data_IF_131105190272
#
_entry.id   IF_131105190272
#
_cell.length_a   1.000
_cell.length_b   1.000
_cell.length_c   1.000
_cell.angle_alpha   90.00
_cell.angle_beta   90.00
_cell.angle_gamma   90.00
#
_symmetry.space_group_name_H-M   'P 1'
#
loop_
_entity.id
_entity.type
_entity.pdbx_description
1 polymer ?
#
# COMPACT_ATOMS: atom_id res chain seq x y z
N UNK A 1 -3.23 35.04 -17.50
CA UNK A 1 -2.48 34.92 -18.98
C UNK A 1 -1.01 35.35 -18.53
N UNK A 2 -1.03 36.26 -17.89
CA UNK A 2 1.28 36.09 -17.32
C UNK A 2 2.06 35.39 -16.96
N UNK A 3 1.22 34.42 -15.77
CA UNK A 3 1.89 32.91 -14.86
C UNK A 3 2.40 32.16 -16.24
N UNK A 4 1.75 31.94 -17.25
CA UNK A 4 1.71 31.01 -18.15
C UNK A 4 3.45 31.85 -19.30
N UNK A 5 3.28 33.12 -19.66
CA UNK A 5 4.00 33.42 -20.24
C UNK A 5 5.71 33.61 -19.62
N UNK A 6 5.81 34.03 -18.01
CA UNK A 6 6.47 34.41 -17.48
C UNK A 6 7.31 32.82 -17.33
N UNK A 7 6.44 31.67 -17.12
CA UNK A 7 7.32 30.17 -17.10
C UNK A 7 7.45 29.41 -18.23
N UNK A 8 6.77 30.25 -19.17
CA UNK A 8 7.68 29.78 -20.73
C UNK A 8 9.09 30.56 -21.13
N UNK A 9 9.28 31.37 -20.26
CA UNK A 9 10.10 32.77 -20.73
C UNK A 9 11.33 31.96 -19.92
N UNK A 10 10.97 31.50 -18.57
CA UNK A 10 11.60 30.57 -17.36
C UNK A 10 12.47 29.64 -18.06
N UNK A 11 11.16 28.40 -18.47
CA UNK A 11 12.00 27.33 -18.48
C UNK A 11 12.09 26.85 -19.81
N UNK A 12 12.04 27.63 -21.16
CA UNK A 12 11.72 27.47 -22.32
C UNK A 12 10.83 25.93 -22.90
N UNK A 13 10.14 25.79 -22.13
CA UNK A 13 9.56 24.49 -22.22
C UNK A 13 8.02 25.08 -22.42
N UNK A 14 7.54 25.47 -23.89
CA UNK A 14 5.86 25.40 -23.69
C UNK A 14 5.11 24.85 -22.82
N UNK A 15 4.04 25.19 -21.99
CA UNK A 15 3.12 24.79 -21.11
C UNK A 15 2.41 24.16 -22.23
N UNK A 16 2.27 22.54 -22.29
CA UNK A 16 1.03 21.96 -22.66
C UNK A 16 -0.51 22.79 -22.12
N UNK A 17 -1.26 23.13 -23.17
CA UNK A 17 -2.30 23.99 -23.19
C UNK A 17 -3.54 22.81 -21.64
N UNK A 18 -3.90 23.18 -21.19
CA UNK A 18 -4.91 22.67 -20.34
C UNK A 18 -5.72 22.18 -20.95
N UNK A 19 -6.07 20.15 -20.75
CA UNK A 19 -7.45 19.53 -21.18
C UNK A 19 -8.53 20.36 -20.30
N UNK A 20 -8.99 20.86 -22.13
CA UNK A 20 -10.55 21.43 -21.71
C UNK A 20 -10.95 20.70 -21.28
N UNK A 21 -11.45 20.75 -20.05
CA UNK A 21 -12.66 20.16 -19.25
C UNK A 21 -13.69 20.17 -19.91
N UNK A 22 -14.50 19.18 -20.07
CA UNK A 22 -15.91 18.66 -20.99
C UNK A 22 -16.77 20.03 -20.92
N UNK A 23 -17.34 20.24 -22.00
CA UNK A 23 -18.45 20.91 -22.19
C UNK A 23 -19.41 22.14 -21.21
N UNK A 24 -18.95 23.48 -20.81
CA UNK A 24 -19.39 24.22 -20.09
C UNK A 24 -20.98 24.80 -20.24
N UNK A 25 -21.80 23.97 -20.60
CA UNK A 25 -22.88 24.51 -20.93
C UNK A 25 -24.24 23.32 -20.97
N UNK A 26 -24.27 22.03 -20.25
CA UNK A 26 -24.66 21.50 -19.26
C UNK A 26 -25.31 21.60 -18.60
N UNK A 27 -26.92 21.19 -18.38
CA UNK A 27 -27.25 21.17 -16.99
C UNK A 27 -27.32 20.55 -16.07
N UNK A 28 -27.30 20.70 -14.63
CA UNK A 28 -26.77 19.27 -13.84
C UNK A 28 -27.43 18.29 -13.58
N UNK A 29 -28.80 18.34 -14.32
CA UNK A 29 -29.43 17.27 -14.38
C UNK A 29 -29.20 16.41 -15.51
N UNK A 30 -28.75 17.38 -16.82
CA UNK A 30 -28.08 16.08 -18.21
C UNK A 30 -26.58 15.86 -17.48
N UNK A 31 -25.52 16.45 -16.61
CA UNK A 31 -24.41 16.12 -16.19
C UNK A 31 -24.86 14.80 -15.16
N UNK A 32 -25.81 14.69 -14.62
CA UNK A 32 -25.73 13.54 -13.83
C UNK A 32 -26.10 12.38 -14.48
N UNK A 33 -27.30 12.53 -15.32
CA UNK A 33 -28.08 11.76 -16.46
C UNK A 33 -26.53 10.59 -17.27
N UNK A 34 -25.52 12.12 -17.73
CA UNK A 34 -24.24 11.49 -18.81
C UNK A 34 -23.36 10.43 -17.63
N UNK A 35 -23.20 11.49 -16.44
CA UNK A 35 -22.03 10.07 -15.36
C UNK A 35 -22.99 8.89 -15.12
N UNK A 36 -23.94 8.42 -14.74
CA UNK A 36 -24.94 7.41 -14.86
C UNK A 36 -24.85 6.62 -16.17
N UNK A 37 -25.00 6.79 -17.11
CA UNK A 37 -24.73 6.33 -18.22
C UNK A 37 -24.10 5.65 -18.84
N UNK A 38 -22.62 6.60 -18.50
CA UNK A 38 -21.68 6.29 -18.89
C UNK A 38 -20.77 4.50 -18.46
N UNK A 39 -20.82 4.05 -19.25
CA UNK A 39 -19.99 2.73 -18.85
C UNK A 39 -18.89 2.68 -18.18
N UNK A 40 -17.88 3.68 -18.59
CA UNK A 40 -16.66 3.74 -17.73
C UNK A 40 -16.63 4.03 -16.55
N UNK A 41 -17.81 4.99 -16.00
CA UNK A 41 -17.84 5.53 -14.89
C UNK A 41 -18.10 4.35 -14.18
N UNK A 42 -18.77 3.95 -14.19
CA UNK A 42 -19.15 2.60 -13.29
C UNK A 42 -18.18 1.59 -13.42
N UNK A 43 -17.26 0.88 -14.52
CA UNK A 43 -15.88 0.43 -14.48
C UNK A 43 -15.35 0.78 -13.36
N UNK A 44 -15.02 2.34 -13.49
CA UNK A 44 -14.06 2.84 -12.14
C UNK A 44 -14.79 2.94 -11.04
N UNK A 45 -15.66 3.10 -10.46
CA UNK A 45 -16.55 2.92 -9.41
C UNK A 45 -16.73 1.20 -8.61
N UNK A 46 -16.52 0.22 -9.74
CA UNK A 46 -16.47 -1.10 -9.21
C UNK A 46 -14.74 -1.51 -8.97
N UNK A 47 -13.60 -0.79 -9.61
CA UNK A 47 -12.27 -0.46 -9.45
C UNK A 47 -12.32 0.09 -8.38
N UNK A 48 -12.76 0.82 -7.91
CA UNK A 48 -12.24 1.78 -6.55
C UNK A 48 -12.84 0.90 -5.00
N UNK A 49 -14.11 0.34 -5.45
CA UNK A 49 -14.58 -0.57 -4.57
C UNK A 49 -14.22 -1.53 -4.11
N UNK A 50 -13.35 -2.10 -5.21
CA UNK A 50 -12.62 -3.41 -4.88
C UNK A 50 -11.07 -3.07 -4.55
N UNK A 51 -10.96 -2.10 -4.72
CA UNK A 51 -9.41 -1.53 -4.00
C UNK A 51 -9.51 -1.51 -2.95
N UNK A 52 -10.99 -1.40 -2.45
CA UNK A 52 -10.92 -0.91 -0.86
C UNK A 52 -10.31 -2.44 0.05
N UNK A 53 -11.54 -3.21 -0.26
CA UNK A 53 -11.14 -4.77 0.50
C UNK A 53 -9.54 -5.32 0.39
N UNK A 54 -9.56 -4.79 -0.86
CA UNK A 54 -7.76 -5.52 -1.10
C UNK A 54 -6.91 -5.04 -0.45
N UNK A 55 -7.05 -3.40 -0.26
CA UNK A 55 -6.10 -2.95 0.88
C UNK A 55 -6.23 -2.82 2.45
N UNK A 56 -7.64 -3.39 2.64
CA UNK A 56 -7.75 -3.76 3.58
C UNK A 56 -7.01 -5.17 4.19
N UNK A 57 -6.89 -5.94 3.06
CA UNK A 57 -6.58 -7.62 2.98
C UNK A 57 -4.89 -7.38 2.86
N UNK A 58 -4.01 -6.55 2.11
CA UNK A 58 -2.67 -6.41 2.29
C UNK A 58 -2.24 -5.81 3.53
N UNK A 59 -2.68 -4.92 3.67
CA UNK A 59 -2.88 -3.76 5.35
C UNK A 59 -2.83 -4.91 6.44
N UNK A 60 -3.61 -5.62 6.59
CA UNK A 60 -3.48 -6.81 7.82
C UNK A 60 -2.46 -8.00 7.71
N UNK A 61 -2.26 -8.33 6.43
CA UNK A 61 -1.13 -8.93 6.05
C UNK A 61 0.15 -8.33 6.30
N UNK A 62 0.95 -7.83 5.98
CA UNK A 62 1.85 -6.81 6.07
C UNK A 62 2.16 -6.87 7.70
N UNK A 63 1.13 -6.23 8.16
CA UNK A 63 1.04 -6.07 9.28
C UNK A 63 1.23 -6.63 10.49
N UNK A 64 0.75 -7.70 10.08
CA UNK A 64 0.58 -9.35 11.33
C UNK A 64 1.94 -9.94 10.68
N UNK A 65 2.74 -9.71 9.52
CA UNK A 65 4.11 -10.56 9.48
C UNK A 65 4.66 -9.74 10.04
N UNK A 66 4.72 -8.42 9.88
CA UNK A 66 5.94 -7.37 10.46
C UNK A 66 5.98 -7.41 11.90
N UNK A 67 4.97 -7.57 13.00
CA UNK A 67 4.66 -7.94 13.99
C UNK A 67 5.07 -9.43 14.71
N UNK A 68 4.49 -10.16 14.19
CA UNK A 68 5.21 -12.03 14.14
C UNK A 68 7.21 -11.27 14.31
N UNK A 69 7.53 -11.24 13.21
CA UNK A 69 8.87 -11.10 12.90
C UNK A 69 9.62 -9.75 13.69
N UNK A 70 9.08 -9.06 13.99
CA UNK A 70 9.40 -7.97 15.23
C UNK A 70 9.82 -8.94 16.50
N UNK A 71 8.47 -9.32 16.85
CA UNK A 71 8.64 -10.73 17.97
C UNK A 71 9.35 -11.98 18.29
N UNK A 72 9.87 -12.45 16.98
CA UNK A 72 10.92 -13.11 16.77
C UNK A 72 12.20 -12.57 17.44
N UNK A 73 12.45 -11.38 16.75
CA UNK A 73 13.84 -10.47 16.46
C UNK A 73 14.01 -10.09 18.48
N UNK A 74 12.82 -9.41 19.21
CA UNK A 74 13.23 -9.32 20.38
C UNK A 74 13.00 -10.33 21.11
N UNK A 75 12.15 -11.92 20.95
CA UNK A 75 12.01 -12.60 22.18
C UNK A 75 13.72 -12.49 22.54
N UNK A 76 14.72 -13.11 22.31
CA UNK A 76 16.18 -13.01 23.07
C UNK A 76 15.99 -11.74 23.93
N UNK A 77 15.82 -10.76 23.68
CA UNK A 77 15.94 -9.66 24.83
C UNK A 77 15.01 -9.54 25.70
N UNK A 78 13.83 -9.88 25.44
CA UNK A 78 12.58 -10.00 26.34
C UNK A 78 12.74 -10.98 27.14
N UNK A 79 13.39 -12.14 26.96
CA UNK A 79 13.47 -13.79 26.91
C UNK A 79 14.85 -13.27 28.57
N UNK A 80 16.07 -13.00 28.31
CA UNK A 80 16.79 -12.99 28.66
C UNK A 80 17.53 -11.38 29.65
N UNK A 81 16.49 -10.42 29.04
CA UNK A 81 16.45 -9.32 30.35
C UNK A 81 15.34 -8.68 31.10
N UNK A 82 14.74 -9.33 30.56
CA UNK A 82 13.30 -9.05 31.32
C UNK A 82 12.52 -10.24 31.91
N UNK A 83 13.21 -11.48 31.57
CA UNK A 83 12.65 -12.70 32.44
C UNK A 83 10.90 -12.95 31.48
N UNK A 84 10.93 -12.38 30.40
CA UNK A 84 9.29 -12.65 29.57
C UNK A 84 9.36 -13.95 29.10
N UNK A 85 8.45 -14.84 29.91
CA UNK A 85 8.03 -16.01 29.37
C UNK A 85 7.26 -16.08 27.94
N UNK A 86 7.45 -16.72 26.84
CA UNK A 86 7.35 -16.78 25.65
C UNK A 86 5.93 -17.38 25.55
N UNK A 87 5.28 -18.36 25.73
CA UNK A 87 4.08 -18.67 26.39
C UNK A 87 3.23 -19.03 27.84
N UNK A 88 2.26 -18.99 28.09
CA UNK A 88 1.86 -19.99 29.51
C UNK A 88 0.35 -19.82 29.51
N UNK A 89 0.56 -21.34 29.92
CA UNK A 89 -0.61 -22.31 29.93
C UNK A 89 -1.09 -22.77 31.24
N UNK A 90 -2.13 -22.13 31.45
CA UNK A 90 -2.40 -22.33 33.01
C UNK A 90 -1.54 -22.45 34.33
N UNK A 91 -0.93 -21.32 33.91
CA UNK A 91 0.15 -20.28 35.09
C UNK A 91 1.53 -21.25 35.01
N UNK A 92 1.57 -22.46 34.07
CA UNK A 92 3.18 -22.64 33.63
C UNK A 92 3.68 -21.67 32.24
N UNK A 93 5.27 -21.52 32.93
CA UNK A 93 5.63 -20.82 31.87
C UNK A 93 6.73 -21.26 31.35
N UNK A 94 6.22 -20.89 30.07
CA UNK A 94 7.40 -21.76 28.96
C UNK A 94 8.05 -20.83 28.32
N UNK A 95 9.55 -21.21 28.22
CA UNK A 95 10.56 -20.41 28.16
C UNK A 95 11.51 -21.04 26.92
N UNK A 96 12.29 -20.58 25.90
CA UNK A 96 12.74 -20.96 25.01
C UNK A 96 14.26 -21.65 25.98
N UNK A 97 14.84 -22.76 24.63
CA UNK A 97 15.88 -23.17 25.39
C UNK A 97 16.76 -21.85 24.72
N UNK A 98 17.99 -21.74 25.35
CA UNK A 98 18.94 -20.59 25.21
C UNK A 98 19.76 -20.99 24.07
N UNK A 99 20.30 -22.28 23.68
CA UNK A 99 20.80 -22.18 22.03
C UNK A 99 20.01 -22.43 20.92
N UNK A 100 18.78 -22.28 21.08
CA UNK A 100 17.33 -21.93 20.01
C UNK A 100 17.26 -20.34 19.92
N UNK A 101 17.61 -19.43 20.99
CA UNK A 101 17.23 -18.20 20.78
C UNK A 101 18.34 -17.62 19.68
N UNK A 102 19.28 -17.61 19.14
CA UNK A 102 19.94 -16.79 17.85
C UNK A 102 19.37 -17.70 16.82
N UNK A 103 18.27 -18.95 16.54
CA UNK A 103 17.61 -19.43 15.55
C UNK A 103 16.32 -18.52 15.36
N UNK A 104 15.76 -18.01 16.47
CA UNK A 104 14.51 -17.65 16.22
C UNK A 104 14.62 -15.53 16.01
N UNK A 105 15.92 -15.46 16.05
CA UNK A 105 16.12 -14.28 15.46
C UNK A 105 16.51 -14.30 13.92
N UNK A 106 17.41 -15.34 13.45
CA UNK A 106 17.66 -15.92 12.28
C UNK A 106 15.75 -15.89 11.59
N UNK A 107 14.86 -16.83 11.83
CA UNK A 107 13.91 -16.68 11.81
C UNK A 107 13.61 -15.29 11.42
N UNK A 108 13.11 -14.45 12.16
CA UNK A 108 12.70 -13.33 12.51
C UNK A 108 13.21 -12.32 11.21
N UNK A 109 14.45 -12.71 11.42
CA UNK A 109 15.09 -11.41 10.21
C UNK A 109 14.35 -12.46 8.61
N UNK A 110 14.45 -13.20 8.52
CA UNK A 110 14.19 -14.30 6.92
C UNK A 110 12.77 -13.56 7.21
N UNK A 111 11.68 -13.54 7.84
CA UNK A 111 10.17 -13.45 7.66
C UNK A 111 10.36 -11.74 7.29
N UNK A 112 11.56 -10.97 7.94
CA UNK A 112 11.49 -9.28 7.77
C UNK A 112 11.75 -9.25 6.26
N UNK A 113 12.58 -9.83 6.19
CA UNK A 113 13.33 -10.07 4.30
C UNK A 113 12.35 -10.34 3.62
N UNK A 114 11.92 -11.71 3.77
CA UNK A 114 10.13 -11.68 3.27
C UNK A 114 8.92 -10.77 2.75
N UNK A 115 8.69 -10.38 4.16
CA UNK A 115 7.55 -8.92 3.66
C UNK A 115 8.17 -8.08 3.17
N UNK A 116 9.51 -7.77 3.21
CA UNK A 116 9.68 -6.65 2.15
C UNK A 116 9.90 -7.12 0.89
N UNK A 117 10.31 -8.43 0.23
CA UNK A 117 10.05 -8.68 -0.88
C UNK A 117 8.77 -8.67 -1.10
N UNK A 118 7.60 -9.51 -0.47
CA UNK A 118 5.92 -9.50 -0.98
C UNK A 118 6.23 -7.94 -0.90
N UNK A 119 6.46 -7.30 -0.38
CA UNK A 119 5.93 -5.69 -0.47
C UNK A 119 6.46 -4.96 -1.76
N UNK A 120 7.40 -5.33 -2.25
CA UNK A 120 8.06 -5.10 -3.55
C UNK A 120 7.33 -5.84 -5.15
N UNK A 121 6.83 -6.77 -4.70
CA UNK A 121 6.06 -7.53 -5.78
C UNK A 121 4.64 -7.07 -5.91
N UNK A 122 4.17 -6.53 -5.02
CA UNK A 122 2.71 -6.37 -4.71
C UNK A 122 3.33 -4.66 -5.59
N UNK A 123 3.76 -3.51 -4.81
CA UNK A 123 4.21 -2.57 -5.68
C UNK A 123 4.61 -2.49 -6.91
N UNK A 124 5.06 -3.58 -7.28
CA UNK A 124 5.11 -3.93 -9.02
C UNK A 124 3.90 -3.80 -9.79
N UNK A 125 3.35 -4.84 -9.26
CA UNK A 125 2.25 -5.50 -9.78
C UNK A 125 0.84 -4.28 -10.12
N UNK A 126 1.24 -3.19 -8.90
CA UNK A 126 0.14 -2.12 -9.16
C UNK A 126 0.73 -0.95 -9.95
N UNK A 127 2.37 -0.64 -9.78
CA UNK A 127 2.54 -0.25 -10.87
C UNK A 127 2.40 -0.16 -12.08
N UNK A 128 2.41 -1.85 -12.40
CA UNK A 128 2.21 -2.10 -13.86
C UNK A 128 0.83 -1.98 -14.27
N UNK A 129 -0.01 -1.89 -13.61
CA UNK A 129 -1.89 -1.33 -13.47
C UNK A 129 -1.97 -0.08 -13.90
N UNK A 130 -1.18 0.37 -13.38
CA UNK A 130 -1.22 2.34 -13.27
C UNK A 130 -0.87 2.46 -14.50
N UNK A 131 -0.06 2.03 -14.73
CA UNK A 131 0.89 1.94 -16.43
C UNK A 131 0.37 1.59 -17.60
N UNK A 132 -0.93 0.82 -17.03
CA UNK A 132 -1.55 0.04 -17.93
C UNK A 132 -2.67 1.22 -18.45
N UNK A 133 -3.57 1.89 -17.14
CA UNK A 133 -4.27 3.05 -17.56
C UNK A 133 -4.10 4.26 -17.90
N UNK A 134 -2.53 4.22 -17.51
CA UNK A 134 -2.03 5.79 -17.85
C UNK A 134 -2.11 5.67 -19.88
N UNK A 135 -1.62 4.66 -19.89
CA UNK A 135 -1.47 4.40 -21.62
C UNK A 135 -2.76 4.46 -22.29
N UNK A 136 -3.96 4.48 -22.03
CA UNK A 136 -5.22 3.90 -22.24
C UNK A 136 -6.26 4.67 -21.72
N UNK A 137 -5.81 6.24 -21.29
CA UNK A 137 -6.48 7.34 -21.41
C UNK A 137 -5.79 8.32 -22.38
#
# INVERSE_FOLDING_TARGET
MVEGLIVEALLGIRMPRRQAYQQRNLGWWERFRQLITDKHTWLTMIYLMLQMPLGIAYFTIFTSLTAVSLYFIFLPLLQLGFNVPVASVNGVYYYMVTWMLPLTVIFGAALATGTLHLARLLGRWHGTMAKALLVRI
#
